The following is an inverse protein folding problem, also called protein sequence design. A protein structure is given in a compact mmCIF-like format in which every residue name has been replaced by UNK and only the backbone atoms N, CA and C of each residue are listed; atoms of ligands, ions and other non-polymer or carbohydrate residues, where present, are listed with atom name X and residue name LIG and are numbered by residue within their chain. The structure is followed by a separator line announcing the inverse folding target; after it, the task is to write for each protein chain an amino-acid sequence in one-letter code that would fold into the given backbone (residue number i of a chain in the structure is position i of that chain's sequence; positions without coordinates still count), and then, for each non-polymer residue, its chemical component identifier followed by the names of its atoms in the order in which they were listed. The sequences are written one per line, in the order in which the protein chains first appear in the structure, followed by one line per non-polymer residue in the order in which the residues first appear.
data_IF_600102201287
#
_entry.id   IF_600102201287
#
_cell.length_a   1.000
_cell.length_b   1.000
_cell.length_c   1.000
_cell.angle_alpha   90.00
_cell.angle_beta   90.00
_cell.angle_gamma   90.00
#
_symmetry.space_group_name_H-M   'P 1'
#
loop_
_entity.id
_entity.type
_entity.pdbx_description
1 polymer ?
#
# COMPACT_ATOMS: atom_id res chain seq x y z
N UNK A 1 -31.88 7.09 48.47
CA UNK A 1 -32.31 7.54 46.97
C UNK A 1 -31.18 7.67 46.47
N UNK A 2 -30.74 5.95 45.63
CA UNK A 2 -28.81 6.40 45.50
C UNK A 2 -28.97 6.56 43.97
N UNK A 3 -28.58 7.39 42.99
CA UNK A 3 -28.82 6.97 41.45
C UNK A 3 -27.57 6.74 41.00
N UNK A 4 -27.87 5.50 40.58
CA UNK A 4 -26.92 4.83 39.49
C UNK A 4 -26.65 5.92 38.52
N UNK A 5 -25.19 6.19 38.62
CA UNK A 5 -24.33 6.69 37.39
C UNK A 5 -24.20 5.57 36.29
N UNK A 6 -24.56 5.53 35.60
CA UNK A 6 -24.44 4.67 34.63
C UNK A 6 -23.32 5.17 33.98
N UNK A 7 -21.67 4.33 33.78
CA UNK A 7 -21.04 3.96 33.05
C UNK A 7 -21.45 4.43 31.34
N UNK A 8 -21.51 5.42 30.29
CA UNK A 8 -21.21 4.90 29.48
C UNK A 8 -19.64 4.44 28.75
N UNK A 9 -19.36 3.16 28.97
CA UNK A 9 -18.29 2.09 28.13
C UNK A 9 -18.51 3.22 26.96
N UNK A 10 -17.50 3.80 26.08
CA UNK A 10 -17.56 4.27 25.03
C UNK A 10 -16.87 2.53 24.31
N UNK A 11 -17.33 2.00 24.09
CA UNK A 11 -16.42 0.46 23.53
C UNK A 11 -15.72 0.97 22.17
N UNK A 12 -14.34 1.31 22.52
CA UNK A 12 -13.65 1.90 21.15
C UNK A 12 -13.69 0.70 20.71
N UNK A 13 -14.30 0.60 19.40
CA UNK A 13 -14.19 -0.52 18.47
C UNK A 13 -12.77 -0.56 18.44
N UNK A 14 -12.28 -1.41 18.01
CA UNK A 14 -10.76 -2.10 17.33
C UNK A 14 -10.54 -1.72 16.16
N UNK A 15 -9.28 -1.00 16.28
CA UNK A 15 -8.98 -0.40 14.70
C UNK A 15 -8.39 -1.55 14.17
N UNK A 16 -9.05 -2.03 13.01
CA UNK A 16 -8.49 -3.82 12.58
C UNK A 16 -7.88 -3.12 11.14
N UNK A 17 -6.85 -3.50 10.90
CA UNK A 17 -6.16 -3.81 9.79
C UNK A 17 -6.85 -4.88 9.38
N UNK A 18 -7.35 -4.70 7.67
CA UNK A 18 -7.59 -5.76 6.80
C UNK A 18 -6.41 -6.36 5.89
N UNK A 19 -5.87 -6.92 5.76
CA UNK A 19 -5.42 -7.57 4.13
C UNK A 19 -5.49 -8.46 3.38
N UNK A 20 -6.19 -8.05 2.05
CA UNK A 20 -6.30 -9.10 1.59
C UNK A 20 -5.30 -9.37 0.21
N UNK A 21 -5.08 -10.70 0.04
CA UNK A 21 -4.14 -11.02 -0.97
C UNK A 21 -4.99 -11.99 -2.16
N UNK A 22 -5.40 -11.13 -3.05
CA UNK A 22 -5.29 -11.48 -4.47
C UNK A 22 -4.31 -13.14 -4.28
N UNK A 23 -4.61 -14.32 -4.27
CA UNK A 23 -3.87 -15.52 -4.79
C UNK A 23 -3.91 -16.20 -6.00
N UNK A 24 -3.35 -16.76 -6.88
CA UNK A 24 -2.99 -17.59 -7.81
C UNK A 24 -3.78 -18.88 -7.53
N UNK A 25 -3.39 -19.46 -6.37
CA UNK A 25 -3.87 -20.73 -5.39
C UNK A 25 -4.75 -20.53 -4.69
N UNK A 26 -4.55 -19.70 -3.49
CA UNK A 26 -5.70 -19.48 -2.78
C UNK A 26 -5.82 -17.67 -2.68
N UNK A 27 -6.58 -17.20 -1.96
CA UNK A 27 -7.19 -16.26 -2.04
C UNK A 27 -7.09 -16.18 -0.29
N UNK A 28 -6.43 -15.45 0.20
CA UNK A 28 -6.31 -15.05 1.93
C UNK A 28 -6.65 -13.86 2.31
N UNK A 29 -6.95 -13.58 3.72
CA UNK A 29 -7.56 -12.58 4.88
C UNK A 29 -7.00 -12.37 5.66
N UNK A 30 -6.01 -11.61 6.23
CA UNK A 30 -5.17 -11.60 7.56
C UNK A 30 -5.91 -10.13 7.95
N UNK A 31 -6.49 -10.24 9.38
CA UNK A 31 -7.08 -9.49 10.29
C UNK A 31 -6.16 -9.10 11.52
N UNK A 32 -5.63 -8.07 11.81
CA UNK A 32 -4.64 -7.51 12.70
C UNK A 32 -5.55 -6.70 13.61
N UNK A 33 -5.49 -6.47 14.95
CA UNK A 33 -5.40 -5.25 15.53
C UNK A 33 -4.21 -4.20 15.74
N UNK A 34 -4.69 -2.68 15.57
CA UNK A 34 -3.48 -2.14 16.04
C UNK A 34 -3.28 -1.91 17.36
N UNK A 35 -2.06 -2.21 17.40
CA UNK A 35 -1.58 -2.04 18.85
C UNK A 35 -1.37 -0.39 19.15
N UNK A 36 -1.26 -0.38 20.55
CA UNK A 36 -1.07 1.00 21.28
C UNK A 36 0.04 1.84 20.26
N UNK A 37 0.01 2.99 20.79
CA UNK A 37 1.46 3.83 20.14
C UNK A 37 2.96 3.27 20.23
N UNK A 38 3.22 2.47 18.83
CA UNK A 38 4.62 2.13 18.99
C UNK A 38 4.58 0.31 19.20
N UNK A 39 3.22 -0.08 19.28
CA UNK A 39 3.19 -1.56 19.80
C UNK A 39 3.16 -1.86 18.15
N UNK A 40 3.75 -3.35 17.82
CA UNK A 40 3.19 -4.10 16.29
C UNK A 40 1.57 -4.75 16.85
N UNK A 41 1.02 -4.34 15.65
CA UNK A 41 0.09 -5.02 15.17
C UNK A 41 0.06 -6.62 15.10
N UNK A 42 -1.06 -7.03 16.01
CA UNK A 42 -1.25 -8.45 16.59
C UNK A 42 -2.32 -8.94 15.65
N UNK A 43 -1.97 -9.82 15.00
CA UNK A 43 -2.95 -10.78 13.89
C UNK A 43 -3.95 -11.68 15.06
N UNK A 44 -5.19 -11.45 14.68
CA UNK A 44 -6.11 -11.97 15.70
C UNK A 44 -6.99 -12.85 14.62
N UNK A 45 -7.22 -13.17 13.27
CA UNK A 45 -7.48 -13.56 12.67
C UNK A 45 -7.13 -13.68 11.23
N UNK A 46 -7.51 -15.22 10.45
CA UNK A 46 -7.01 -15.52 9.05
C UNK A 46 -7.99 -16.15 8.52
N UNK A 47 -8.57 -15.43 7.02
CA UNK A 47 -9.56 -16.67 6.26
C UNK A 47 -8.99 -17.33 5.10
N UNK A 48 -8.89 -18.13 4.64
CA UNK A 48 -8.63 -18.57 3.47
C UNK A 48 -9.26 -19.17 2.46
N UNK A 49 -9.41 -18.78 1.16
CA UNK A 49 -9.89 -19.81 0.18
C UNK A 49 -9.10 -20.38 -1.07
N UNK A 50 -9.87 -21.41 -1.54
CA UNK A 50 -9.60 -21.92 -2.87
C UNK A 50 -9.28 -20.79 -3.68
N UNK A 51 -8.59 -20.25 -4.34
CA UNK A 51 -8.19 -19.20 -5.36
C UNK A 51 -9.27 -19.79 -7.06
N UNK A 52 -10.46 -19.58 -6.79
CA UNK A 52 -11.00 -19.67 -8.78
C UNK A 52 -11.66 -18.06 -9.26
N UNK A 53 -11.26 -18.31 -10.50
CA UNK A 53 -10.73 -17.32 -11.46
C UNK A 53 -10.25 -16.28 -11.53
N UNK A 54 -8.90 -16.68 -10.95
CA UNK A 54 -7.50 -15.78 -10.90
C UNK A 54 -6.67 -16.68 -11.27
N UNK A 55 -5.74 -16.31 -12.18
CA UNK A 55 -4.78 -17.03 -13.25
C UNK A 55 -3.79 -16.10 -13.03
N UNK A 56 -2.31 -16.78 -12.84
CA UNK A 56 -1.01 -15.73 -13.09
C UNK A 56 -1.03 -14.20 -12.13
N UNK A 57 -1.94 -14.12 -11.43
CA UNK A 57 -2.06 -13.11 -10.53
C UNK A 57 -3.19 -12.02 -11.42
N UNK A 58 -3.70 -12.61 -12.56
CA UNK A 58 -5.22 -11.93 -13.41
C UNK A 58 -6.50 -12.18 -12.73
N UNK A 59 -7.55 -11.77 -12.75
CA UNK A 59 -8.62 -12.26 -12.58
C UNK A 59 -9.22 -12.47 -14.11
N UNK A 60 -9.26 -13.50 -14.07
CA UNK A 60 -9.98 -14.28 -15.55
C UNK A 60 -11.54 -14.48 -15.58
N UNK A 61 -11.98 -14.51 -14.34
CA UNK A 61 -13.08 -14.90 -13.86
C UNK A 61 -13.56 -13.78 -12.89
N UNK A 62 -14.58 -12.91 -13.45
CA UNK A 62 -14.94 -12.12 -11.97
C UNK A 62 -16.01 -12.80 -10.70
N UNK A 63 -16.65 -13.61 -11.44
CA UNK A 63 -17.83 -14.57 -10.48
C UNK A 63 -17.13 -15.00 -9.75
N UNK A 64 -16.34 -16.23 -10.13
CA UNK A 64 -15.35 -17.60 -9.30
C UNK A 64 -14.43 -16.20 -8.65
N UNK A 65 -13.81 -15.42 -9.00
CA UNK A 65 -13.02 -14.01 -7.86
C UNK A 65 -13.83 -14.08 -6.50
N UNK A 66 -14.65 -13.40 -7.00
CA UNK A 66 -16.31 -12.63 -6.30
C UNK A 66 -16.14 -13.60 -4.77
N UNK A 67 -16.77 -15.24 -5.35
CA UNK A 67 -16.80 -15.98 -4.22
C UNK A 67 -15.89 -16.69 -3.60
N UNK A 68 -14.66 -16.46 -4.22
CA UNK A 68 -13.42 -16.92 -3.19
C UNK A 68 -13.48 -15.83 -2.41
N UNK A 69 -13.04 -14.28 -2.74
CA UNK A 69 -13.44 -13.66 -1.80
C UNK A 69 -13.99 -13.47 -0.89
N UNK A 70 -15.21 -13.61 -0.77
CA UNK A 70 -16.30 -13.98 0.13
C UNK A 70 -16.06 -14.68 1.02
N UNK A 71 -15.45 -16.15 0.37
CA UNK A 71 -15.35 -17.17 1.65
C UNK A 71 -14.53 -16.74 2.29
N UNK A 72 -13.33 -16.16 1.41
CA UNK A 72 -11.80 -16.08 2.75
C UNK A 72 -12.45 -15.04 3.79
N UNK A 73 -13.27 -13.86 3.27
CA UNK A 73 -13.71 -12.56 4.30
C UNK A 73 -14.59 -13.37 5.55
N UNK A 74 -15.35 -14.22 4.99
CA UNK A 74 -15.91 -15.03 5.86
C UNK A 74 -15.72 -16.15 6.75
N UNK A 75 -14.33 -16.59 6.49
CA UNK A 75 -13.82 -17.81 7.35
C UNK A 75 -12.87 -16.38 8.19
N UNK A 76 -12.38 -15.48 7.85
CA UNK A 76 -11.88 -14.31 8.71
C UNK A 76 -12.98 -14.15 9.72
N UNK A 77 -14.17 -13.07 9.14
CA UNK A 77 -14.89 -12.50 10.32
C UNK A 77 -15.59 -14.07 11.09
N UNK A 78 -15.75 -15.01 10.26
CA UNK A 78 -16.04 -16.10 11.51
C UNK A 78 -14.95 -16.03 12.99
N UNK A 79 -13.59 -16.15 12.32
CA UNK A 79 -12.74 -16.06 13.63
C UNK A 79 -13.09 -15.19 14.80
N UNK A 80 -12.66 -13.69 14.08
CA UNK A 80 -13.03 -12.53 15.16
C UNK A 80 -14.01 -12.12 14.93
N UNK A 81 -15.19 -12.88 15.24
CA UNK A 81 -16.63 -12.50 15.88
C UNK A 81 -16.86 -10.92 15.20
N UNK A 82 -16.46 -10.68 14.14
CA UNK A 82 -16.74 -9.10 13.49
C UNK A 82 -16.25 -8.89 12.34
N UNK A 83 -17.63 -7.77 11.81
CA UNK A 83 -17.85 -7.75 10.48
C UNK A 83 -16.51 -6.85 10.26
N UNK A 84 -16.10 -7.20 8.70
CA UNK A 84 -14.97 -6.74 7.95
C UNK A 84 -15.42 -5.92 6.91
N UNK A 85 -15.33 -4.49 6.72
CA UNK A 85 -16.37 -3.67 5.98
C UNK A 85 -15.11 -3.10 4.78
N UNK A 86 -14.01 -2.37 5.03
CA UNK A 86 -12.63 -2.40 4.19
C UNK A 86 -11.29 -3.40 4.58
N UNK A 87 -11.01 -3.03 3.07
CA UNK A 87 -9.62 -3.94 2.99
C UNK A 87 -8.92 -2.98 2.39
N UNK A 88 -7.53 -4.00 2.73
CA UNK A 88 -5.73 -3.09 2.04
C UNK A 88 -5.73 -4.69 1.11
N UNK A 89 -5.94 -4.36 -0.25
CA UNK A 89 -5.69 -5.12 -1.10
C UNK A 89 -4.16 -5.64 -2.12
N UNK A 90 -3.55 -6.46 -1.20
CA UNK A 90 -2.45 -7.52 -2.44
C UNK A 90 -2.59 -7.98 -3.48
N UNK A 91 -2.21 -7.05 -4.65
CA UNK A 91 -2.62 -8.29 -5.71
C UNK A 91 -1.15 -8.12 -6.62
N UNK A 92 -1.30 -9.08 -7.66
CA UNK A 92 0.38 -9.66 -9.08
C UNK A 92 -0.36 -9.85 -9.90
N UNK A 93 0.35 -9.66 -10.76
CA UNK A 93 -0.04 -9.87 -11.59
C UNK A 93 -0.19 -9.05 -13.20
N UNK A 94 -0.30 -9.55 -14.54
CA UNK A 94 0.20 -8.26 -15.71
C UNK A 94 1.58 -7.68 -15.69
N UNK A 95 1.60 -7.45 -16.88
CA UNK A 95 2.37 -6.56 -16.80
C UNK A 95 2.87 -5.19 -15.96
N UNK A 96 3.80 -5.18 -15.23
CA UNK A 96 3.62 -4.39 -13.85
C UNK A 96 5.62 -3.82 -14.40
N UNK A 97 5.94 -3.09 -14.40
CA UNK A 97 6.52 -2.13 -15.21
C UNK A 97 7.27 -0.93 -14.28
N UNK A 98 8.39 -0.96 -13.99
CA UNK A 98 9.62 0.02 -12.99
C UNK A 98 10.09 1.14 -13.81
N UNK A 99 9.77 2.08 -13.52
CA UNK A 99 10.41 3.86 -13.65
C UNK A 99 11.16 4.39 -13.20
N UNK A 100 12.49 4.47 -12.77
CA UNK A 100 13.29 6.02 -11.90
C UNK A 100 12.84 6.69 -12.83
N UNK A 101 12.97 8.00 -12.15
CA UNK A 101 12.44 9.54 -12.39
C UNK A 101 13.46 10.15 -11.13
N UNK A 102 13.54 11.57 -11.66
CA UNK A 102 13.77 12.85 -10.89
C UNK A 102 13.03 13.73 -10.82
N UNK A 103 12.64 14.25 -9.48
CA UNK A 103 11.81 15.44 -9.27
C UNK A 103 13.21 17.30 -8.89
N UNK A 104 12.67 18.00 -8.56
CA UNK A 104 13.42 19.09 -8.30
C UNK A 104 12.69 20.46 -7.87
N UNK A 105 12.71 20.91 -6.83
CA UNK A 105 11.79 22.10 -6.78
C UNK A 105 13.00 23.28 -5.54
N UNK A 106 13.07 24.23 -6.21
CA UNK A 106 13.55 25.45 -5.59
C UNK A 106 12.96 25.95 -3.97
N UNK A 107 13.49 25.86 -3.28
CA UNK A 107 13.23 26.17 -1.78
C UNK A 107 12.97 27.77 -1.85
N UNK A 108 13.92 28.50 -2.14
CA UNK A 108 13.85 30.25 -2.17
C UNK A 108 15.56 30.47 -2.29
N UNK A 109 15.92 31.94 -2.61
CA UNK A 109 17.34 32.26 -2.73
C UNK A 109 18.28 32.09 -1.46
N UNK A 110 17.62 32.26 -0.22
CA UNK A 110 18.31 32.31 0.87
C UNK A 110 17.96 30.32 1.63
N UNK A 111 18.36 29.76 2.37
CA UNK A 111 18.19 28.83 2.93
C UNK A 111 17.51 28.97 4.40
N UNK A 112 15.96 27.69 4.28
CA UNK A 112 15.10 27.70 5.02
C UNK A 112 15.41 26.09 5.16
N UNK A 113 14.15 25.84 6.16
CA UNK A 113 14.28 24.08 6.27
C UNK A 113 13.05 23.75 5.27
N UNK A 114 13.13 22.55 5.29
CA UNK A 114 12.54 21.79 3.92
C UNK A 114 10.97 21.67 4.79
N UNK A 115 9.69 22.00 4.08
CA UNK A 115 8.52 21.45 4.77
C UNK A 115 7.65 20.26 4.19
N UNK A 116 7.14 19.40 4.68
CA UNK A 116 5.82 18.60 3.99
C UNK A 116 5.85 18.75 2.86
N UNK A 117 4.86 20.18 2.86
CA UNK A 117 4.41 20.55 1.73
C UNK A 117 6.05 20.55 0.44
N UNK A 118 7.43 20.88 0.63
CA UNK A 118 8.37 20.95 -0.57
C UNK A 118 8.60 19.50 -0.64
N UNK A 119 8.57 18.13 0.29
CA UNK A 119 8.50 17.08 -0.22
C UNK A 119 7.26 16.43 -1.35
N UNK A 120 5.97 16.82 -0.80
CA UNK A 120 5.31 16.56 -1.55
C UNK A 120 5.47 17.25 -3.28
N UNK A 121 5.73 18.49 -3.40
CA UNK A 121 5.84 19.25 -4.59
C UNK A 121 7.19 18.27 -5.42
N UNK A 122 8.17 17.91 -4.61
CA UNK A 122 9.45 17.46 -5.32
C UNK A 122 8.75 15.87 -5.88
N UNK A 123 8.24 15.28 -5.13
CA UNK A 123 7.54 14.23 -5.52
C UNK A 123 6.86 14.10 -6.66
N UNK A 124 5.55 15.49 -6.69
CA UNK A 124 5.10 15.37 -7.79
C UNK A 124 5.54 15.87 -9.13
N UNK A 125 7.01 16.91 -8.94
CA UNK A 125 7.58 17.14 -9.97
C UNK A 125 8.19 15.42 -10.94
N UNK A 126 8.77 14.93 -9.62
CA UNK A 126 9.34 13.63 -10.20
C UNK A 126 8.68 13.00 -11.04
N UNK A 127 6.70 12.54 -10.77
CA UNK A 127 5.97 11.92 -11.15
C UNK A 127 5.89 12.61 -13.13
N UNK A 128 5.90 13.63 -13.06
CA UNK A 128 5.45 14.60 -13.74
C UNK A 128 6.02 13.95 -15.00
N UNK A 129 7.61 14.09 -14.72
CA UNK A 129 8.47 12.98 -15.65
C UNK A 129 8.36 12.00 -16.24
N UNK A 130 7.74 10.97 -15.70
CA UNK A 130 7.19 9.67 -16.09
C UNK A 130 6.15 10.09 -17.39
N UNK A 131 6.98 9.13 -18.19
CA UNK A 131 6.15 9.02 -19.42
C UNK A 131 4.91 7.62 -19.31
N UNK A 132 4.13 7.78 -18.88
CA UNK A 132 2.80 6.71 -18.60
C UNK A 132 2.04 6.36 -20.01
N UNK A 133 1.93 5.21 -20.59
CA UNK A 133 1.41 4.50 -21.35
C UNK A 133 -0.41 5.10 -21.07
N UNK A 134 -1.23 5.16 -22.35
CA UNK A 134 -2.32 5.90 -22.37
C UNK A 134 -3.56 4.51 -21.12
N UNK A 135 -3.18 3.23 -21.40
CA UNK A 135 -3.71 1.94 -20.77
C UNK A 135 -3.23 1.51 -19.68
N UNK A 136 -1.84 2.44 -19.04
CA UNK A 136 -1.61 2.22 -17.63
C UNK A 136 -1.71 3.23 -16.89
N UNK A 137 -1.52 2.92 -15.59
CA UNK A 137 -1.16 4.29 -14.44
C UNK A 137 -0.48 3.69 -13.35
N UNK A 138 0.46 5.27 -13.09
CA UNK A 138 0.94 4.90 -11.33
C UNK A 138 -0.06 4.48 -10.49
N UNK A 139 0.64 3.44 -9.72
CA UNK A 139 0.30 2.48 -8.67
C UNK A 139 0.97 3.17 -7.30
N UNK A 140 2.35 3.23 -6.93
CA UNK A 140 3.42 3.66 -5.82
C UNK A 140 3.93 4.23 -6.46
N UNK A 141 4.46 5.39 -6.02
CA UNK A 141 5.81 6.01 -5.94
C UNK A 141 6.72 5.93 -5.52
N UNK A 142 7.79 5.53 -4.55
CA UNK A 142 8.62 5.40 -3.71
C UNK A 142 10.09 6.11 -4.02
N UNK A 143 10.12 7.16 -2.95
CA UNK A 143 11.42 7.47 -2.62
C UNK A 143 12.24 6.71 -2.55
N UNK A 144 13.63 6.95 -3.51
CA UNK A 144 14.79 6.23 -3.39
C UNK A 144 15.63 6.97 -2.58
N UNK A 145 16.11 8.64 -2.78
CA UNK A 145 17.14 9.04 -2.41
C UNK A 145 16.32 10.61 -2.03
N UNK A 146 16.73 11.54 -1.24
CA UNK A 146 16.92 12.90 -1.43
C UNK A 146 18.41 13.37 -1.68
N UNK A 147 18.23 14.80 -1.89
CA UNK A 147 19.63 15.43 -2.03
C UNK A 147 19.12 16.77 -1.89
N UNK A 148 19.95 17.56 -1.14
CA UNK A 148 20.11 19.21 -0.85
C UNK A 148 21.19 19.81 -0.97
N UNK A 149 21.09 20.73 -1.87
CA UNK A 149 22.16 21.71 -2.08
C UNK A 149 23.18 20.91 -3.20
N UNK A 150 22.64 19.67 -3.32
CA UNK A 150 23.63 18.74 -4.43
C UNK A 150 24.13 18.00 -3.37
N UNK A 151 24.07 17.88 -2.23
CA UNK A 151 24.51 16.62 -1.15
C UNK A 151 23.84 15.10 -1.61
N UNK A 152 24.36 14.22 -1.96
CA UNK A 152 23.45 13.10 -1.92
C UNK A 152 23.02 12.34 -0.73
N UNK A 153 22.64 11.06 -0.44
CA UNK A 153 22.35 9.87 0.90
C UNK A 153 21.38 10.80 1.35
N UNK A 154 20.59 11.39 1.47
CA UNK A 154 19.44 11.97 2.46
C UNK A 154 18.39 11.12 2.41
N UNK A 155 17.96 10.25 3.81
CA UNK A 155 16.71 9.41 4.11
C UNK A 155 15.42 10.33 4.16
N UNK A 156 15.54 11.49 5.21
CA UNK A 156 14.72 12.39 5.55
C UNK A 156 14.91 13.63 5.42
N UNK A 157 14.93 14.46 4.34
CA UNK A 157 15.10 15.87 4.48
C UNK A 157 14.53 16.98 5.42
N UNK A 158 13.17 16.31 6.13
CA UNK A 158 12.33 17.18 6.65
C UNK A 158 12.96 17.84 7.38
N UNK A 159 13.19 19.38 8.07
CA UNK A 159 13.50 20.40 8.61
C UNK A 159 14.66 20.49 8.68
N UNK A 160 15.86 19.95 7.31
CA UNK A 160 16.94 20.48 7.19
C UNK A 160 16.82 21.53 6.14
N UNK A 161 17.89 22.86 6.74
CA UNK A 161 17.94 23.56 5.68
C UNK A 161 19.01 23.67 4.23
N UNK A 162 17.94 24.08 3.37
CA UNK A 162 18.29 24.33 1.98
C UNK A 162 17.93 24.99 0.86
N UNK A 163 18.85 25.14 -0.17
CA UNK A 163 18.00 26.44 -1.20
C UNK A 163 16.89 25.62 -2.36
N UNK A 164 17.57 24.42 -2.31
CA UNK A 164 17.10 23.19 -2.99
C UNK A 164 16.79 21.39 -2.71
N UNK A 165 15.49 21.02 -3.12
CA UNK A 165 15.22 19.83 -3.21
C UNK A 165 15.26 18.74 -3.94
N UNK A 166 15.92 17.86 -3.90
CA UNK A 166 16.03 17.05 -5.39
C UNK A 166 15.56 15.91 -4.58
N UNK A 167 15.10 14.76 -5.51
CA UNK A 167 14.37 13.49 -5.19
C UNK A 167 15.11 12.74 -6.83
N UNK A 168 15.26 11.11 -6.33
CA UNK A 168 14.99 10.04 -7.10
C UNK A 168 13.74 9.14 -6.57
N UNK A 169 12.80 8.81 -7.70
CA UNK A 169 11.82 7.96 -7.24
C UNK A 169 11.36 6.84 -7.96
N UNK A 170 11.62 5.88 -7.72
CA UNK A 170 11.05 4.62 -8.47
C UNK A 170 9.52 4.11 -8.53
N UNK A 171 8.76 4.69 -9.56
CA UNK A 171 7.86 4.78 -10.00
C UNK A 171 6.90 3.55 -10.28
N UNK A 172 6.29 2.69 -9.94
CA UNK A 172 5.55 1.36 -10.24
C UNK A 172 4.23 1.74 -11.26
N UNK A 173 4.57 1.30 -12.65
CA UNK A 173 3.43 1.47 -13.59
C UNK A 173 2.57 0.01 -13.37
N UNK A 174 0.97 0.02 -13.48
CA UNK A 174 0.12 -0.90 -13.91
C UNK A 174 -0.83 -0.69 -15.01
N UNK A 175 -1.02 -1.70 -15.44
CA UNK A 175 -2.59 -2.00 -16.79
C UNK A 175 -3.56 -1.35 -15.82
N UNK A 176 -4.02 -0.21 -16.11
CA UNK A 176 -5.23 0.21 -15.31
C UNK A 176 -6.12 -0.69 -15.58
N UNK A 177 -6.74 -1.40 -16.23
CA UNK A 177 -7.72 -2.33 -16.07
C UNK A 177 -7.39 -3.30 -15.18
N UNK A 178 -6.19 -3.42 -14.54
CA UNK A 178 -5.82 -4.80 -13.57
C UNK A 178 -6.30 -4.08 -12.19
N UNK A 179 -5.86 -3.20 -12.04
CA UNK A 179 -6.94 -2.27 -11.26
C UNK A 179 -8.19 -2.07 -11.10
N UNK A 180 -8.52 -1.71 -11.90
CA UNK A 180 -10.13 -1.83 -12.10
C UNK A 180 -11.00 -3.19 -11.94
N UNK A 181 -10.44 -4.14 -12.18
CA UNK A 181 -10.68 -5.27 -12.37
C UNK A 181 -10.82 -5.97 -10.56
N UNK A 182 -9.73 -5.95 -9.58
CA UNK A 182 -9.48 -5.90 -8.65
C UNK A 182 -10.39 -5.11 -8.01
N UNK A 183 -10.60 -3.76 -7.92
CA UNK A 183 -11.62 -2.91 -7.28
C UNK A 183 -13.08 -3.43 -7.63
N UNK A 184 -12.90 -3.88 -8.62
CA UNK A 184 -14.56 -4.49 -9.14
C UNK A 184 -14.72 -6.14 -8.53
N UNK A 185 -14.03 -6.68 -8.42
CA UNK A 185 -13.83 -8.07 -7.35
C UNK A 185 -14.02 -7.82 -6.17
N UNK A 186 -13.65 -6.73 -5.30
CA UNK A 186 -13.62 -6.79 -3.92
C UNK A 186 -15.17 -5.85 -3.68
N UNK A 187 -15.39 -4.57 -4.44
CA UNK A 187 -16.67 -4.40 -4.07
C UNK A 187 -17.77 -5.08 -4.46
N UNK A 188 -17.88 -6.31 -5.51
CA UNK A 188 -18.82 -6.90 -5.82
C UNK A 188 -19.09 -8.12 -4.82
N UNK A 189 -17.34 -8.44 -3.88
CA UNK A 189 -17.96 -8.55 -2.44
C UNK A 189 -18.15 -8.27 -1.29
N UNK A 190 -18.69 -7.39 -1.58
CA UNK A 190 -19.07 -5.91 -0.19
C UNK A 190 -18.35 -5.41 0.46
N UNK A 191 -17.36 -5.18 0.16
CA UNK A 191 -16.19 -4.85 0.44
C UNK A 191 -15.63 -3.63 -0.15
N UNK A 192 -15.44 -2.40 0.85
CA UNK A 192 -14.41 -1.59 0.06
C UNK A 192 -13.21 -1.66 0.22
N UNK A 193 -12.26 -0.92 -0.36
CA UNK A 193 -11.03 -0.50 -0.40
C UNK A 193 -10.16 0.25 -0.37
N UNK A 194 -9.46 0.70 0.88
CA UNK A 194 -9.06 1.48 1.72
C UNK A 194 -7.03 1.73 0.96
N UNK A 195 -6.80 0.48 0.10
CA UNK A 195 -5.73 0.66 -0.43
C UNK A 195 -5.37 -0.53 -1.33
N UNK A 196 -4.57 -0.86 -2.18
CA UNK A 196 -3.85 -1.39 -3.51
C UNK A 196 -2.72 -1.29 -3.18
N UNK A 197 -1.89 -2.43 -3.52
CA UNK A 197 -0.35 -2.69 -3.24
C UNK A 197 0.06 -3.96 -3.85
N UNK A 198 1.08 -3.85 -4.36
CA UNK A 198 1.98 -4.99 -5.23
C UNK A 198 2.42 -5.79 -4.44
N UNK A 199 1.95 -7.43 -4.80
CA UNK A 199 2.50 -8.09 -3.96
C UNK A 199 3.71 -8.55 -3.48
N UNK A 200 4.88 -7.85 -4.35
CA UNK A 200 6.04 -7.89 -3.75
C UNK A 200 6.71 -7.00 -3.08
N UNK A 201 5.97 -5.90 -2.95
CA UNK A 201 6.18 -4.37 -1.70
C UNK A 201 5.55 -5.11 -1.06
N UNK A 202 4.33 -5.37 -1.02
CA UNK A 202 3.75 -6.32 0.40
C UNK A 202 4.61 -6.94 0.93
N UNK A 203 5.02 -8.17 0.51
CA UNK A 203 6.09 -8.98 1.02
C UNK A 203 7.57 -8.45 1.40
N UNK A 204 7.76 -7.74 0.82
CA UNK A 204 8.95 -6.77 1.19
C UNK A 204 8.77 -5.72 2.88
N UNK A 205 7.80 -5.60 2.70
CA UNK A 205 7.26 -4.31 3.74
C UNK A 205 6.67 -5.27 5.24
N UNK A 206 6.41 -6.47 5.03
CA UNK A 206 6.14 -7.63 5.89
C UNK A 206 7.63 -8.47 6.69
N UNK A 207 8.35 -8.74 5.72
CA UNK A 207 9.40 -9.41 6.03
C UNK A 207 11.02 -8.66 6.39
N UNK A 208 11.00 -7.73 5.41
CA UNK A 208 12.39 -6.86 5.44
C UNK A 208 12.31 -5.67 6.91
N UNK A 209 13.44 -6.11 7.62
CA UNK A 209 13.85 -4.48 8.75
C UNK A 209 13.54 -2.76 7.38
N UNK A 210 13.10 -2.19 8.61
CA UNK A 210 13.13 -0.55 8.15
C UNK A 210 14.89 -0.69 7.07
N UNK A 211 15.86 -1.00 7.48
CA UNK A 211 17.17 -0.92 7.10
C UNK A 211 17.29 -1.81 5.89
N UNK A 212 16.60 -2.51 5.64
CA UNK A 212 16.53 -3.56 4.55
C UNK A 212 16.15 -3.41 3.87
N UNK A 213 14.26 -2.77 3.95
CA UNK A 213 13.54 -2.49 3.08
C UNK A 213 13.80 -1.51 1.96
N UNK A 214 14.52 -0.47 1.81
CA UNK A 214 15.05 0.56 1.48
C UNK A 214 15.83 -0.05 0.24
N UNK A 215 16.55 -0.75 0.47
CA UNK A 215 17.56 -1.24 -0.45
C UNK A 215 17.15 -2.50 -1.32
N UNK A 216 16.47 -3.56 -0.58
CA UNK A 216 15.80 -4.52 -0.72
C UNK A 216 14.85 -4.60 -1.61
N UNK A 217 13.86 -3.86 -0.97
CA UNK A 217 12.50 -3.87 -1.65
C UNK A 217 11.99 -3.20 -3.40
N UNK A 218 13.56 -2.36 -3.56
CA UNK A 218 13.46 -1.61 -4.60
C UNK A 218 14.09 -2.89 -5.75
N UNK A 219 15.21 -3.41 -5.51
CA UNK A 219 15.38 -4.74 -6.34
C UNK A 219 14.86 -5.76 -7.16
N UNK A 220 13.88 -5.97 -5.24
CA UNK A 220 12.56 -7.27 -5.78
C UNK A 220 11.93 -6.58 -6.34
N UNK A 221 11.14 -5.76 -7.08
CA UNK A 221 10.17 -5.17 -7.70
C UNK A 221 11.08 -4.41 -8.79
N UNK A 222 12.08 -3.97 -8.91
CA UNK A 222 12.78 -4.18 -10.06
C UNK A 222 12.99 -5.46 -11.12
N UNK A 223 13.44 -6.65 -10.39
CA UNK A 223 13.48 -7.81 -10.75
C UNK A 223 12.35 -8.62 -11.51
N UNK A 224 11.56 -8.29 -10.91
CA UNK A 224 9.97 -8.83 -10.83
C UNK A 224 9.04 -8.03 -11.84
N UNK A 225 9.51 -6.67 -12.43
CA UNK A 225 8.73 -6.13 -13.63
C UNK A 225 9.98 -6.18 -14.76
N UNK A 226 10.85 -7.11 -14.60
CA UNK A 226 11.72 -7.23 -15.43
C UNK A 226 11.37 -9.12 -16.52
#
# INVERSE_FOLDING_TARGET
MFKKTSSYRHDIEPDLLVGLDLGTSKVTVVVAERGAEGDEAQIIGVGQAPSNGIRKGLIVNLDQAVKSVRQAVSDAQNMVGQDIGEVTVAFGGGEVTSVRSKGMVSLGRTPRPVMRLDIERVIDAAQADVVVPANQTILHTIPVEYSLDGNVGIDDPLGMNAMRLDIEVQSIIVPTATIQNVMNCVSRAGLDVNGLVIKPLAAALGVLTPEDALAGALDIIAETAS
#
